data_IF_559549887527
#
_entry.id   IF_559549887527
#
_cell.length_a   1.000
_cell.length_b   1.000
_cell.length_c   1.000
_cell.angle_alpha   90.00
_cell.angle_beta   90.00
_cell.angle_gamma   90.00
#
_symmetry.space_group_name_H-M   'P 1'
#
loop_
_entity.id
_entity.type
_entity.pdbx_description
1 polymer ?
#
# COMPACT_ATOMS: atom_id res chain seq x y z
N UNK A 1 21.33 6.86 -8.96
CA UNK A 1 19.81 6.59 -8.09
C UNK A 1 19.55 7.47 -8.77
N UNK A 2 18.06 6.88 -8.81
CA UNK A 2 16.87 7.52 -9.05
C UNK A 2 16.45 8.76 -8.05
N UNK A 3 16.42 9.88 -8.36
CA UNK A 3 15.58 10.92 -7.62
C UNK A 3 14.08 10.42 -7.07
N UNK A 4 14.07 10.30 -5.44
CA UNK A 4 12.89 10.00 -4.94
C UNK A 4 11.85 11.15 -4.24
N UNK A 5 10.79 10.77 -5.32
CA UNK A 5 9.46 12.05 -5.26
C UNK A 5 8.54 11.13 -4.29
N UNK A 6 8.42 12.27 -3.13
CA UNK A 6 7.65 11.67 -2.03
C UNK A 6 6.45 12.65 -2.24
N UNK A 7 5.32 11.45 -2.25
CA UNK A 7 3.82 12.06 -2.54
C UNK A 7 3.09 11.76 -1.31
N UNK A 8 2.13 12.69 -0.70
CA UNK A 8 1.33 12.56 0.53
C UNK A 8 -0.07 12.70 0.30
N UNK A 9 -0.84 11.80 0.37
CA UNK A 9 -2.10 12.02 0.56
C UNK A 9 -2.85 11.49 1.94
N UNK A 10 -3.30 12.92 2.60
CA UNK A 10 -3.99 12.96 3.77
C UNK A 10 -5.31 11.99 3.85
N UNK A 11 -5.54 11.23 3.22
CA UNK A 11 -7.27 9.85 3.05
C UNK A 11 -6.61 8.79 3.82
N UNK A 12 -7.95 8.10 3.94
CA UNK A 12 -8.09 6.85 4.51
C UNK A 12 -9.43 6.46 4.16
N UNK A 13 -9.12 5.41 3.20
CA UNK A 13 -10.88 4.83 3.04
C UNK A 13 -11.38 5.93 1.86
N UNK A 14 -10.54 6.33 1.37
CA UNK A 14 -11.63 7.97 0.60
C UNK A 14 -11.98 9.11 1.04
N UNK A 15 -11.81 8.93 2.44
CA UNK A 15 -12.52 9.77 3.37
C UNK A 15 -10.86 10.60 4.34
N UNK A 16 -11.51 11.98 3.71
CA UNK A 16 -9.79 12.98 4.13
C UNK A 16 -9.51 12.68 6.36
N UNK A 17 -8.31 12.63 5.76
CA UNK A 17 -7.30 12.40 7.32
C UNK A 17 -6.50 13.18 7.80
N UNK A 18 -6.91 14.52 7.91
CA UNK A 18 -5.41 15.30 8.12
C UNK A 18 -4.41 15.32 8.94
N UNK A 19 -4.62 14.38 10.03
CA UNK A 19 -3.67 13.99 10.51
C UNK A 19 -2.18 13.51 10.22
N UNK A 20 -2.35 12.86 8.84
CA UNK A 20 -1.26 12.45 8.33
C UNK A 20 -0.31 13.62 7.89
N UNK A 21 -0.47 15.09 7.94
CA UNK A 21 0.22 16.32 7.38
C UNK A 21 0.83 16.74 8.25
N UNK A 22 0.69 15.90 9.40
CA UNK A 22 1.83 16.20 10.55
C UNK A 22 3.48 15.50 10.04
N UNK A 23 2.98 14.43 9.04
CA UNK A 23 4.42 14.11 8.30
C UNK A 23 5.28 15.49 7.88
N UNK A 24 4.59 16.11 7.01
CA UNK A 24 5.48 17.37 6.45
C UNK A 24 6.06 18.17 7.47
N UNK A 25 6.39 18.21 9.11
CA UNK A 25 6.89 18.84 9.92
C UNK A 25 7.53 18.15 10.68
N UNK A 26 7.70 16.77 10.42
CA UNK A 26 8.54 15.20 11.51
C UNK A 26 9.57 15.81 10.17
N UNK A 27 9.28 14.98 8.88
CA UNK A 27 10.26 14.21 7.92
C UNK A 27 11.02 16.12 7.55
N UNK A 28 12.42 15.53 7.20
CA UNK A 28 13.18 16.94 6.51
C UNK A 28 13.33 17.04 5.06
N UNK A 29 12.34 15.66 4.58
CA UNK A 29 12.38 15.59 2.77
C UNK A 29 11.31 16.47 2.89
N UNK A 30 11.45 16.87 1.52
CA UNK A 30 10.05 17.56 1.13
C UNK A 30 8.87 16.44 0.81
N UNK A 31 7.51 16.74 0.79
CA UNK A 31 6.59 15.65 0.45
C UNK A 31 6.04 16.64 -0.53
N UNK A 32 5.35 16.21 -1.49
CA UNK A 32 4.45 16.88 -2.59
C UNK A 32 2.83 15.89 -1.66
N UNK A 33 2.02 17.47 -1.36
CA UNK A 33 0.68 17.13 -0.88
C UNK A 33 -0.27 16.61 -2.19
N UNK A 34 -0.97 15.77 -2.37
CA UNK A 34 -2.06 15.73 -3.43
C UNK A 34 -3.60 15.54 -2.62
N UNK A 35 -4.44 16.46 -2.74
CA UNK A 35 -5.55 16.50 -2.75
C UNK A 35 -6.28 16.47 -3.65
N UNK A 36 -7.38 15.87 -3.72
CA UNK A 36 -9.32 15.89 -4.30
C UNK A 36 -9.43 17.50 -4.16
N UNK A 37 -10.32 18.11 -5.54
CA UNK A 37 -11.09 19.16 -5.79
C UNK A 37 -12.64 18.89 -6.26
N UNK A 38 -13.23 18.97 -6.10
CA UNK A 38 -13.74 19.08 -4.34
C UNK A 38 -13.18 17.74 -3.25
N UNK A 39 -12.77 18.00 -2.16
CA UNK A 39 -12.38 17.19 -1.17
C UNK A 39 -13.48 16.65 -0.79
N UNK A 40 -13.73 15.15 -0.66
CA UNK A 40 -14.54 14.18 0.03
C UNK A 40 -14.44 14.59 1.26
N UNK A 41 -15.48 14.35 1.67
CA UNK A 41 -16.08 14.02 3.17
C UNK A 41 -15.09 13.08 4.47
N UNK A 42 -15.07 13.78 5.70
CA UNK A 42 -14.25 13.49 6.34
C UNK A 42 -15.11 11.80 6.80
N UNK A 43 -16.43 11.81 6.59
CA UNK A 43 -17.12 10.48 6.75
C UNK A 43 -18.02 10.11 5.61
N UNK A 44 -17.73 9.14 5.36
CA UNK A 44 -18.37 8.41 4.18
C UNK A 44 -18.60 6.60 4.61
N UNK A 45 -20.13 6.63 5.25
CA UNK A 45 -19.95 5.04 5.34
C UNK A 45 -20.60 4.36 4.48
N UNK A 46 -21.51 4.80 3.89
CA UNK A 46 -21.77 4.07 2.30
C UNK A 46 -20.24 3.27 1.67
N UNK A 47 -20.23 1.55 1.41
CA UNK A 47 -19.19 1.22 0.87
C UNK A 47 -19.02 1.64 -1.08
N UNK A 48 -19.76 2.00 -1.60
CA UNK A 48 -20.26 2.22 -2.77
C UNK A 48 -19.98 3.95 -3.10
N UNK A 49 -19.94 4.94 -2.65
CA UNK A 49 -19.45 5.63 -2.09
C UNK A 49 -18.10 6.11 -1.52
N UNK A 50 -17.78 5.14 -0.93
CA UNK A 50 -16.16 4.59 -0.44
C UNK A 50 -15.16 4.82 -1.91
N UNK A 51 -16.01 3.61 -2.52
CA UNK A 51 -15.51 2.81 -3.72
C UNK A 51 -15.31 3.85 -4.74
N UNK A 52 -16.35 4.97 -4.86
CA UNK A 52 -16.35 6.34 -5.85
C UNK A 52 -15.26 6.91 -5.50
N UNK A 53 -15.09 7.66 -4.48
CA UNK A 53 -14.20 8.32 -3.86
C UNK A 53 -12.38 7.95 -3.72
N UNK A 54 -12.38 6.94 -3.44
CA UNK A 54 -11.21 5.91 -3.86
C UNK A 54 -10.73 6.04 -5.09
N UNK A 55 -11.83 5.66 -6.34
CA UNK A 55 -11.45 5.47 -7.50
C UNK A 55 -11.34 6.89 -8.07
N UNK A 56 -11.34 8.00 -7.65
CA UNK A 56 -11.16 9.52 -8.03
C UNK A 56 -9.75 9.86 -7.29
N UNK A 57 -9.39 9.57 -6.18
CA UNK A 57 -8.14 9.49 -5.29
C UNK A 57 -7.63 8.71 -6.14
N UNK A 58 -7.59 7.72 -6.32
CA UNK A 58 -6.06 6.60 -6.81
C UNK A 58 -5.84 6.98 -8.56
N UNK A 59 -6.92 7.46 -9.17
CA UNK A 59 -6.94 7.86 -10.39
C UNK A 59 -5.82 9.22 -10.41
N UNK A 60 -6.14 10.03 -9.63
CA UNK A 60 -5.18 11.10 -9.60
C UNK A 60 -3.72 10.89 -8.90
N UNK A 61 -3.88 9.65 -8.01
CA UNK A 61 -2.38 9.43 -7.86
C UNK A 61 -1.47 8.54 -8.71
N UNK A 62 -2.72 8.02 -9.94
CA UNK A 62 -1.98 7.05 -10.59
C UNK A 62 -1.21 7.98 -11.58
N UNK A 63 -2.02 9.51 -12.23
CA UNK A 63 -1.83 10.34 -13.48
C UNK A 63 -0.36 10.94 -12.75
N UNK A 64 -0.34 11.15 -11.39
CA UNK A 64 0.88 11.64 -10.80
C UNK A 64 2.38 10.81 -10.43
N UNK A 65 1.64 9.25 -10.36
CA UNK A 65 2.74 8.59 -10.23
C UNK A 65 3.32 8.51 -12.31
N UNK A 66 2.48 8.15 -12.95
CA UNK A 66 3.04 7.90 -14.17
C UNK A 66 3.88 9.20 -14.77
N UNK A 67 3.30 10.51 -14.77
CA UNK A 67 4.17 11.64 -14.63
C UNK A 67 6.12 11.71 -14.06
N UNK A 68 6.05 11.25 -12.92
CA UNK A 68 6.78 11.11 -12.16
C UNK A 68 7.92 9.93 -12.72
N UNK A 69 7.46 9.16 -12.94
CA UNK A 69 8.07 7.38 -13.53
C UNK A 69 8.68 7.83 -14.98
N UNK A 70 8.08 8.37 -15.64
CA UNK A 70 8.33 8.34 -16.94
C UNK A 70 9.39 9.98 -17.05
N UNK A 71 9.77 10.40 -15.87
CA UNK A 71 10.84 11.54 -15.98
C UNK A 71 12.41 10.58 -14.79
N UNK A 72 11.75 9.29 -14.97
CA UNK A 72 13.12 8.59 -14.06
C UNK A 72 13.01 8.72 -12.45
N UNK A 73 11.88 9.15 -11.86
CA UNK A 73 11.76 9.43 -10.43
C UNK A 73 11.27 8.69 -9.79
N UNK A 74 11.64 7.37 -8.58
CA UNK A 74 11.02 6.91 -7.59
C UNK A 74 9.82 7.59 -7.06
N UNK A 75 8.94 7.40 -7.67
CA UNK A 75 7.64 8.06 -6.77
C UNK A 75 7.83 6.64 -5.50
N UNK A 76 7.15 7.61 -4.42
CA UNK A 76 7.15 7.54 -3.05
C UNK A 76 5.76 8.00 -2.17
N UNK A 77 4.91 6.93 -1.74
CA UNK A 77 3.38 7.30 -1.76
C UNK A 77 3.36 7.02 0.11
N UNK A 78 2.94 8.13 0.92
CA UNK A 78 2.31 7.99 1.92
C UNK A 78 0.87 7.97 2.23
N UNK A 79 0.04 7.22 2.17
CA UNK A 79 -1.52 6.83 2.47
C UNK A 79 -1.98 6.49 3.60
N UNK A 80 -3.21 6.59 3.82
CA UNK A 80 -4.30 6.32 5.09
C UNK A 80 -4.79 4.34 4.87
N UNK A 81 -4.09 3.56 3.53
CA UNK A 81 -4.88 2.72 3.49
C UNK A 81 -4.07 2.00 1.94
N UNK A 82 -3.88 0.56 2.01
CA UNK A 82 -3.39 -0.32 0.84
C UNK A 82 -4.01 0.43 -0.37
N UNK A 83 -5.47 0.39 -0.22
CA UNK A 83 -5.86 0.50 -2.01
C UNK A 83 -4.92 1.31 -2.68
N UNK A 84 -4.45 2.17 -1.99
CA UNK A 84 -3.02 3.40 -3.08
C UNK A 84 -2.45 2.64 -3.65
N UNK A 85 -2.03 1.25 -3.20
CA UNK A 85 -1.20 0.20 -4.42
C UNK A 85 -1.55 0.24 -5.97
N UNK A 86 -3.32 0.36 -5.60
CA UNK A 86 -3.64 0.07 -6.93
C UNK A 86 -3.19 1.46 -7.79
N UNK A 87 -3.28 2.60 -7.85
CA UNK A 87 -2.86 4.01 -8.07
C UNK A 87 -1.38 3.91 -8.18
N UNK A 88 -0.53 3.48 -7.26
CA UNK A 88 0.70 3.47 -7.54
C UNK A 88 0.99 2.08 -9.15
N UNK A 89 0.31 1.21 -9.07
CA UNK A 89 0.61 -0.09 -9.85
C UNK A 89 0.25 0.78 -11.26
N UNK A 90 -1.12 1.55 -11.28
CA UNK A 90 -1.52 1.81 -12.61
C UNK A 90 -1.00 3.22 -13.45
N UNK A 91 -0.54 3.95 -12.50
CA UNK A 91 0.86 4.74 -12.69
C UNK A 91 1.74 3.87 -13.16
N UNK A 92 2.51 3.25 -12.65
CA UNK A 92 3.86 2.50 -13.30
C UNK A 92 3.01 1.95 -14.59
N UNK A 93 2.53 1.56 -14.50
CA UNK A 93 1.74 0.68 -16.05
C UNK A 93 1.39 1.92 -17.08
N UNK A 94 1.15 3.18 -16.64
CA UNK A 94 0.28 3.98 -17.55
C UNK A 94 2.16 4.59 -18.12
N UNK A 95 2.80 4.80 -17.24
CA UNK A 95 4.70 5.37 -17.48
C UNK A 95 5.17 4.59 -18.68
N UNK A 96 4.45 3.24 -18.87
CA UNK A 96 5.39 2.00 -19.46
C UNK A 96 6.52 1.43 -18.90
N UNK A 97 6.89 1.50 -17.20
CA UNK A 97 7.56 1.11 -16.47
C UNK A 97 6.79 -0.02 -15.60
N UNK A 98 6.22 -1.07 -15.77
CA UNK A 98 5.81 -2.04 -14.76
C UNK A 98 6.66 -2.71 -13.80
N UNK A 99 6.39 -3.06 -12.82
CA UNK A 99 7.33 -3.68 -11.98
C UNK A 99 7.33 -5.24 -12.91
N UNK A 100 8.83 -5.77 -12.22
CA UNK A 100 8.72 -7.16 -12.77
C UNK A 100 8.28 -7.98 -11.35
N UNK A 101 8.41 -7.69 -10.62
CA UNK A 101 8.19 -7.94 -8.81
C UNK A 101 7.69 -7.25 -7.95
N UNK A 102 6.69 -7.66 -7.30
CA UNK A 102 5.98 -7.24 -6.29
C UNK A 102 6.23 -7.22 -4.77
N UNK A 103 6.34 -6.69 -3.97
CA UNK A 103 6.44 -7.32 -2.74
C UNK A 103 5.72 -6.60 -1.76
N UNK A 104 4.99 -7.30 -1.35
CA UNK A 104 3.58 -6.82 -0.48
C UNK A 104 4.03 -7.42 0.74
N UNK A 105 4.57 -6.38 2.03
CA UNK A 105 4.54 -6.66 2.92
C UNK A 105 3.66 -5.72 4.06
N UNK A 106 2.56 -7.20 4.60
CA UNK A 106 1.75 -7.02 5.51
C UNK A 106 1.18 -7.95 6.80
N UNK A 107 0.72 -7.78 7.74
CA UNK A 107 0.31 -8.42 8.35
C UNK A 107 -0.83 -9.45 8.32
N UNK A 108 -1.47 -8.80 7.35
CA UNK A 108 -3.16 -9.48 6.29
C UNK A 108 -3.12 -10.39 5.28
N UNK A 109 -3.81 -10.66 4.64
CA UNK A 109 -3.59 -11.30 3.40
C UNK A 109 -4.03 -10.25 2.32
N UNK A 110 -4.89 -9.05 2.87
CA UNK A 110 -5.17 -8.07 1.70
C UNK A 110 -6.16 -9.01 0.68
N UNK A 111 -6.73 -9.63 0.89
CA UNK A 111 -6.78 -11.07 0.04
C UNK A 111 -8.28 -11.59 -0.61
N UNK A 112 -9.36 -10.65 0.65
CA UNK A 112 -11.39 -10.96 0.26
C UNK A 112 -11.38 -10.26 -0.90
N UNK A 113 -12.44 -10.70 -1.02
CA UNK A 113 -13.54 -9.98 -2.28
C UNK A 113 -14.63 -9.75 -1.44
N UNK A 114 -16.07 -9.35 -1.88
CA UNK A 114 -17.30 -9.27 -1.38
C UNK A 114 -18.00 -10.41 -0.53
N UNK A 115 -17.89 -11.53 -1.60
CA UNK A 115 -18.02 -12.82 -1.75
C UNK A 115 -17.35 -13.44 -0.02
N UNK A 116 -16.30 -13.15 -0.07
CA UNK A 116 -15.15 -14.25 1.25
C UNK A 116 -15.08 -13.36 2.19
N UNK A 117 -15.41 -11.60 2.67
CA UNK A 117 -15.17 -10.99 3.62
C UNK A 117 -16.51 -11.22 4.70
N UNK A 118 -16.19 -10.93 5.83
CA UNK A 118 -16.92 -11.79 6.84
C UNK A 118 -17.12 -9.37 7.21
N UNK A 119 -16.23 -8.88 7.28
CA UNK A 119 -16.62 -7.85 7.90
C UNK A 119 -16.96 -6.39 7.30
N UNK A 120 -16.83 -6.80 5.52
CA UNK A 120 -17.56 -5.99 4.56
C UNK A 120 -16.47 -4.91 4.41
N UNK A 121 -14.95 -4.65 5.03
CA UNK A 121 -14.60 -3.64 5.05
C UNK A 121 -13.46 -3.99 3.33
N UNK A 122 -13.21 -2.84 2.71
CA UNK A 122 -12.62 -2.77 1.49
C UNK A 122 -11.17 -3.04 1.74
N UNK A 123 -10.93 -2.21 2.65
CA UNK A 123 -9.19 -2.03 3.39
C UNK A 123 -8.98 -4.18 3.69
N UNK A 124 -9.45 -5.17 3.71
CA UNK A 124 -9.18 -6.38 3.40
C UNK A 124 -9.41 -6.58 1.95
N UNK A 125 -9.27 -6.40 0.95
CA UNK A 125 -9.59 -6.29 -0.75
C UNK A 125 -8.42 -5.88 -1.74
N UNK A 126 -7.10 -5.24 -1.01
CA UNK A 126 -6.69 -4.68 -2.19
C UNK A 126 -5.80 -5.36 -3.11
N UNK A 127 -5.12 -5.92 -2.46
CA UNK A 127 -4.35 -7.12 -3.15
C UNK A 127 -4.85 -8.15 -3.61
N UNK A 128 -6.19 -8.48 -3.78
CA UNK A 128 -7.00 -9.29 -4.30
C UNK A 128 -7.80 -8.19 -5.95
N UNK A 129 -7.91 -7.09 -5.53
CA UNK A 129 -7.78 -5.95 -6.85
C UNK A 129 -6.84 -5.99 -7.71
N UNK A 130 -5.92 -5.49 -7.01
CA UNK A 130 -4.65 -5.31 -7.63
C UNK A 130 -4.36 -6.96 -8.67
N UNK A 131 -4.27 -8.67 -8.08
CA UNK A 131 -4.35 -9.57 -9.09
C UNK A 131 -5.72 -9.52 -9.80
N UNK A 132 -6.58 -8.76 -9.81
CA UNK A 132 -7.63 -8.66 -10.65
C UNK A 132 -8.67 -10.06 -9.94
N UNK A 133 -8.78 -10.37 -8.96
CA UNK A 133 -9.31 -10.98 -8.35
C UNK A 133 -10.77 -10.26 -6.85
N UNK A 134 -11.35 -9.75 -8.07
CA UNK A 134 -13.05 -9.23 -7.63
C UNK A 134 -14.20 -9.65 -8.51
N UNK A 135 -15.14 -9.52 -7.90
CA UNK A 135 -16.64 -10.67 -7.83
C UNK A 135 -17.33 -9.54 -8.90
N UNK A 136 -17.89 -10.70 -9.72
CA UNK A 136 -18.69 -9.81 -10.91
C UNK A 136 -20.11 -10.14 -10.64
N UNK A 137 -20.53 -9.81 -9.31
CA UNK A 137 -22.18 -10.23 -9.00
C UNK A 137 -22.57 -8.93 -9.50
N UNK A 138 -23.81 -8.84 -9.86
CA UNK A 138 -24.82 -7.71 -10.45
C UNK A 138 -25.31 -6.91 -8.87
N UNK A 139 -24.52 -6.67 -8.07
CA UNK A 139 -24.77 -6.12 -6.76
C UNK A 139 -24.25 -5.13 -6.74
N UNK A 140 -24.69 -3.96 -6.40
CA UNK A 140 -24.51 -2.54 -6.36
C UNK A 140 -22.68 -2.44 -5.99
N UNK A 141 -22.10 -2.97 -5.13
CA UNK A 141 -20.61 -3.34 -4.25
C UNK A 141 -19.74 -3.67 -5.24
N UNK A 142 -20.23 -4.75 -5.96
CA UNK A 142 -19.09 -5.00 -7.32
C UNK A 142 -19.24 -4.56 -8.46
N UNK A 143 -20.37 -3.88 -8.72
CA UNK A 143 -20.61 -2.95 -9.71
C UNK A 143 -19.35 -1.89 -9.69
N UNK A 144 -19.64 -0.87 -8.49
CA UNK A 144 -18.54 -0.05 -7.67
C UNK A 144 -17.41 -0.47 -7.72
N UNK A 145 -16.92 -1.75 -7.18
CA UNK A 145 -15.46 -1.70 -7.03
C UNK A 145 -14.76 -2.00 -8.81
N UNK A 146 -15.73 -2.28 -9.44
CA UNK A 146 -15.44 -2.29 -11.16
C UNK A 146 -15.35 -1.10 -12.02
N UNK A 147 -16.45 -0.28 -11.36
CA UNK A 147 -16.07 1.25 -11.94
C UNK A 147 -15.12 2.10 -11.05
N UNK A 148 -14.61 2.07 -10.01
CA UNK A 148 -13.26 2.00 -9.04
C UNK A 148 -12.27 1.56 -9.99
N UNK A 149 -12.02 0.25 -9.85
CA UNK A 149 -10.74 0.31 -11.11
C UNK A 149 -10.77 0.35 -12.46
N UNK A 150 -11.60 0.49 -12.97
CA UNK A 150 -12.03 1.38 -14.19
C UNK A 150 -11.12 2.70 -14.19
N UNK A 151 -12.15 3.51 -13.33
CA UNK A 151 -12.03 4.92 -13.14
C UNK A 151 -9.99 4.86 -12.42
N UNK A 152 -9.36 4.06 -11.70
CA UNK A 152 -8.06 4.35 -11.64
C UNK A 152 -6.99 3.84 -12.92
N UNK A 153 -7.67 2.76 -13.40
CA UNK A 153 -6.66 2.33 -14.72
C UNK A 153 -5.98 1.13 -14.39
N UNK A 154 -6.52 0.17 -13.33
CA UNK A 154 -6.25 -0.88 -13.03
C UNK A 154 -6.28 -2.02 -14.04
N UNK A 155 -4.99 -2.21 -14.13
CA UNK A 155 -4.70 -3.68 -15.03
C UNK A 155 -4.74 -4.77 -14.26
N UNK A 156 -5.00 -6.15 -14.12
CA UNK A 156 -4.96 -7.30 -13.18
C UNK A 156 -3.13 -7.75 -13.48
N UNK A 157 -2.53 -7.74 -12.17
CA UNK A 157 -0.94 -8.05 -12.47
C UNK A 157 -0.85 -9.49 -12.16
N UNK A 158 0.06 -10.19 -12.60
CA UNK A 158 0.58 -11.52 -12.33
C UNK A 158 0.36 -11.87 -11.09
N UNK A 159 -0.21 -12.89 -10.39
CA UNK A 159 0.37 -13.41 -9.23
C UNK A 159 1.22 -14.08 -8.76
N UNK A 160 1.91 -14.38 -10.00
CA UNK A 160 2.82 -15.35 -9.63
C UNK A 160 4.42 -13.99 -9.62
N UNK A 161 4.12 -13.29 -9.90
CA UNK A 161 5.05 -12.01 -9.85
C UNK A 161 4.65 -11.20 -8.03
N UNK A 162 4.19 -11.85 -7.62
CA UNK A 162 3.98 -11.27 -6.23
C UNK A 162 4.03 -12.03 -4.95
N UNK A 163 5.22 -11.43 -4.21
CA UNK A 163 5.69 -12.15 -2.87
C UNK A 163 4.91 -11.43 -1.74
N UNK A 164 4.11 -12.26 -1.31
CA UNK A 164 3.27 -11.40 0.06
C UNK A 164 3.76 -11.72 1.33
N UNK A 165 4.63 -10.95 2.30
CA UNK A 165 5.64 -11.50 3.03
C UNK A 165 4.55 -10.99 4.50
N UNK A 166 4.74 -11.92 5.70
CA UNK A 166 4.31 -11.73 6.65
C UNK A 166 3.11 -11.91 7.35
N UNK A 167 2.20 -12.61 6.01
CA UNK A 167 0.90 -12.06 6.69
C UNK A 167 0.45 -13.48 7.02
N UNK A 168 0.36 -12.98 8.57
CA UNK A 168 0.06 -13.83 9.45
C UNK A 168 -1.00 -14.24 10.26
N UNK A 169 -1.78 -12.79 9.96
CA UNK A 169 -3.28 -12.62 10.18
C UNK A 169 -4.40 -12.70 9.11
N UNK A 170 -4.49 -13.96 8.66
CA UNK A 170 -5.63 -14.54 7.65
C UNK A 170 -6.83 -15.29 8.29
N UNK A 171 -7.71 -14.24 7.86
CA UNK A 171 -9.49 -14.66 7.80
C UNK A 171 -9.75 -16.35 7.11
N UNK A 172 -10.59 -16.84 7.32
CA UNK A 172 -10.73 -18.39 6.83
C UNK A 172 -10.84 -18.50 5.39
N UNK A 173 -11.70 -17.09 4.82
CA UNK A 173 -11.93 -17.43 3.48
C UNK A 173 -10.70 -16.59 2.75
N UNK A 174 -9.76 -15.93 3.16
CA UNK A 174 -8.60 -15.46 2.64
C UNK A 174 -7.67 -16.27 2.53
N UNK A 175 -7.48 -16.88 3.80
CA UNK A 175 -6.45 -18.55 3.74
C UNK A 175 -6.40 -18.99 2.93
N UNK A 176 -7.33 -19.72 2.24
CA UNK A 176 -8.01 -21.08 0.82
C UNK A 176 -7.87 -20.31 -0.12
N UNK A 177 -8.14 -19.02 -0.19
CA UNK A 177 -8.07 -17.89 -1.45
C UNK A 177 -6.30 -18.04 -2.14
N UNK A 178 -5.60 -17.74 -0.87
CA UNK A 178 -4.21 -17.58 -0.72
C UNK A 178 -3.64 -18.48 -1.04
N UNK A 179 -3.97 -19.89 -0.74
CA UNK A 179 -3.69 -20.94 -0.63
C UNK A 179 -3.54 -21.70 -2.06
N UNK A 180 -5.00 -21.54 -3.29
CA UNK A 180 -5.46 -21.47 -4.14
C UNK A 180 -5.00 -20.56 -5.24
N UNK A 181 -3.80 -19.64 -4.93
CA UNK A 181 -3.31 -18.30 -5.87
C UNK A 181 -1.66 -19.07 -6.31
N UNK A 182 -1.42 -18.41 -7.42
CA UNK A 182 -0.01 -18.16 -7.38
C UNK A 182 0.97 -17.01 -6.79
N UNK A 183 0.28 -16.30 -5.61
CA UNK A 183 1.33 -15.82 -4.77
C UNK A 183 2.10 -16.32 -3.97
N UNK A 184 3.66 -16.11 -4.15
CA UNK A 184 4.47 -16.52 -3.30
C UNK A 184 3.90 -16.70 -1.46
N UNK A 185 4.30 -16.90 -0.94
CA UNK A 185 4.12 -16.43 0.61
C UNK A 185 5.31 -16.72 1.42
N UNK A 186 5.80 -15.72 1.92
CA UNK A 186 7.17 -15.82 2.60
C UNK A 186 6.91 -15.45 4.42
N UNK A 187 8.08 -16.12 5.47
CA UNK A 187 8.44 -14.98 6.11
C UNK A 187 9.29 -13.73 5.64
N UNK A 188 9.39 -12.95 6.59
CA UNK A 188 10.62 -11.26 6.58
C UNK A 188 11.30 -12.10 6.01
N UNK A 189 12.32 -12.84 7.09
CA UNK A 189 13.74 -13.17 6.68
C UNK A 189 13.88 -13.72 5.64
N UNK A 190 12.63 -14.62 4.88
CA UNK A 190 12.84 -15.35 3.52
C UNK A 190 12.51 -14.41 2.73
N UNK A 191 12.44 -13.35 2.76
CA UNK A 191 11.92 -12.24 1.30
C UNK A 191 13.61 -11.98 0.65
N UNK A 192 14.60 -12.30 0.91
CA UNK A 192 15.93 -12.15 0.35
C UNK A 192 16.25 -12.95 -0.71
N UNK A 193 15.35 -13.97 -0.68
CA UNK A 193 15.73 -15.08 -1.72
C UNK A 193 14.84 -15.68 -2.14
N UNK A 194 13.87 -14.32 -2.60
CA UNK A 194 12.65 -14.56 -3.71
C UNK A 194 12.51 -13.36 -4.30
N UNK A 195 13.96 -12.81 -3.94
CA UNK A 195 14.09 -11.32 -4.99
C UNK A 195 15.52 -11.10 -5.84
N UNK A 196 15.38 -10.55 -6.94
CA UNK A 196 16.34 -10.12 -7.37
C UNK A 196 17.11 -8.86 -8.15
N UNK A 197 18.20 -8.94 -7.58
CA UNK A 197 18.90 -7.47 -7.57
C UNK A 197 19.06 -6.51 -9.14
N UNK A 198 18.09 -7.50 -10.19
CA UNK A 198 18.26 -7.21 -11.74
C UNK A 198 16.36 -6.73 -11.78
N UNK A 199 15.70 -7.03 -11.45
CA UNK A 199 14.09 -6.93 -11.74
C UNK A 199 13.85 -5.99 -10.48
N UNK A 200 13.02 -5.11 -11.75
CA UNK A 200 12.59 -4.08 -10.75
C UNK A 200 11.38 -4.33 -10.00
N UNK A 201 11.80 -3.66 -8.32
CA UNK A 201 10.67 -3.84 -7.75
C UNK A 201 9.90 -3.09 -7.37
N UNK A 202 8.48 -2.92 -7.00
CA UNK A 202 7.48 -2.41 -6.58
C UNK A 202 7.27 -2.83 -4.78
N UNK A 203 7.74 -1.83 -3.87
CA UNK A 203 7.43 -2.75 -2.87
C UNK A 203 6.45 -1.83 -2.07
N UNK A 204 4.93 -2.60 -1.84
CA UNK A 204 4.42 -2.37 -0.48
C UNK A 204 4.52 -2.45 0.58
N UNK A 205 4.17 -1.57 1.48
CA UNK A 205 4.38 -1.51 3.23
C UNK A 205 3.17 -1.20 3.71
N UNK A 206 2.53 -2.18 4.35
CA UNK A 206 1.35 -1.74 5.48
C UNK A 206 2.58 -1.56 6.55
N UNK A 207 2.37 -0.63 7.35
CA UNK A 207 2.96 -0.48 8.47
C UNK A 207 2.57 -1.16 9.82
N UNK A 208 1.59 -2.11 9.85
CA UNK A 208 0.85 -3.01 10.87
C UNK A 208 1.55 -4.56 10.83
N UNK A 209 2.62 -4.52 9.78
CA UNK A 209 3.72 -5.67 9.43
C UNK A 209 4.30 -6.05 11.03
N UNK A 210 4.72 -4.60 11.43
CA UNK A 210 5.50 -4.44 12.88
C UNK A 210 4.70 -4.43 13.66
N UNK A 211 5.39 -5.45 14.41
CA UNK A 211 4.95 -5.70 15.68
C UNK A 211 6.38 -5.14 16.69
N UNK A 212 5.60 -3.61 17.18
CA UNK A 212 6.96 -3.10 18.12
C UNK A 212 5.93 -1.92 18.98
N UNK A 213 5.10 -2.29 19.75
CA UNK A 213 4.22 -1.18 20.41
C UNK A 213 5.42 -0.29 20.99
N UNK A 214 6.62 -0.23 21.20
CA UNK A 214 7.19 0.73 21.94
C UNK A 214 7.78 1.74 20.80
N UNK A 215 7.83 1.26 19.85
CA UNK A 215 8.56 2.03 18.70
C UNK A 215 7.14 2.97 17.97
N UNK A 216 6.45 2.25 17.68
CA UNK A 216 5.64 2.08 16.82
C UNK A 216 3.79 2.47 17.35
N UNK A 217 3.41 2.91 18.31
CA UNK A 217 2.39 2.39 19.76
C UNK A 217 0.98 2.76 18.84
N UNK A 218 0.97 3.52 17.52
CA UNK A 218 -0.10 4.03 16.66
C UNK A 218 -0.68 3.08 15.48
N UNK A 219 0.03 2.00 15.59
CA UNK A 219 -0.50 1.18 14.09
C UNK A 219 -2.25 0.59 14.50
N UNK A 220 -2.42 0.65 13.30
CA UNK A 220 -4.13 0.46 13.00
C UNK A 220 -3.50 -1.29 12.65
N UNK A 221 -4.70 -1.66 13.50
CA UNK A 221 -4.95 -3.46 13.33
C UNK A 221 -3.40 -4.25 13.33
N UNK A 222 -2.64 -3.40 14.49
CA UNK A 222 -1.63 -4.41 15.39
C UNK A 222 -1.54 -6.22 15.35
N UNK A 223 -1.00 -6.50 14.74
CA UNK A 223 -1.38 -8.22 15.18
C UNK A 223 0.62 -8.62 15.93
N UNK A 224 0.24 -9.65 16.21
CA UNK A 224 1.76 -9.91 17.48
C UNK A 224 2.49 -10.91 16.50
N UNK A 225 3.47 -10.82 17.26
CA UNK A 225 4.73 -11.54 16.63
C UNK A 225 4.81 -11.61 15.22
N UNK A 226 5.01 -10.24 14.73
CA UNK A 226 5.79 -9.97 13.43
C UNK A 226 6.98 -9.15 13.78
N UNK A 227 7.65 -8.93 12.55
CA UNK A 227 8.50 -8.52 12.62
C UNK A 227 9.26 -6.93 13.76
N UNK A 228 10.20 -6.57 14.23
CA UNK A 228 10.64 -5.73 15.37
C UNK A 228 10.65 -4.08 14.22
N UNK A 229 11.06 -2.99 14.65
CA UNK A 229 11.11 -1.90 13.55
C UNK A 229 12.51 -2.33 13.09
N UNK A 230 13.55 -2.62 14.25
CA UNK A 230 14.95 -2.95 13.86
C UNK A 230 15.09 -3.95 12.63
N UNK A 231 14.33 -5.13 12.85
CA UNK A 231 14.22 -6.05 11.47
C UNK A 231 13.64 -5.65 10.62
N UNK A 232 12.30 -5.07 10.34
CA UNK A 232 12.20 -4.42 8.97
C UNK A 232 12.82 -3.34 8.49
N UNK A 233 13.43 -2.16 9.46
CA UNK A 233 14.61 -1.55 8.64
C UNK A 233 15.70 -2.49 8.56
N UNK A 234 16.43 -3.52 8.90
CA UNK A 234 17.26 -4.18 8.00
C UNK A 234 16.95 -4.64 6.96
N UNK A 235 15.73 -5.06 6.74
CA UNK A 235 15.24 -5.49 5.39
C UNK A 235 14.85 -4.36 4.77
N UNK A 236 14.90 -3.72 4.82
CA UNK A 236 14.97 -2.11 4.01
C UNK A 236 16.17 -2.05 3.32
N UNK A 237 17.19 -2.04 4.33
CA UNK A 237 18.64 -1.42 4.05
C UNK A 237 19.36 -2.81 2.69
N UNK A 238 18.39 -3.94 3.24
CA UNK A 238 19.24 -4.82 2.21
C UNK A 238 18.52 -4.70 0.79
N UNK A 239 17.26 -3.95 0.76
CA UNK A 239 16.23 -3.78 -0.46
C UNK A 239 17.30 -2.85 -1.43
N UNK A 240 18.05 -2.23 -0.55
CA UNK A 240 18.91 -1.17 -1.34
C UNK A 240 19.94 -1.76 -2.73
N UNK A 241 20.13 -2.79 -2.33
CA UNK A 241 20.99 -3.87 -3.41
C UNK A 241 19.98 -4.30 -4.70
N UNK A 242 18.70 -3.73 -4.68
CA UNK A 242 17.72 -4.04 -5.41
C UNK A 242 16.84 -3.05 -6.68
N UNK A 243 16.73 -3.04 -7.52
CA UNK A 243 16.08 -1.82 -8.32
C UNK A 243 14.87 -1.24 -7.93
N UNK A 244 14.11 -1.24 -6.77
CA UNK A 244 13.02 -0.52 -6.33
C UNK A 244 12.68 0.87 -7.53
N UNK A 245 11.64 0.34 -8.15
CA UNK A 245 10.88 1.51 -8.42
C UNK A 245 10.14 1.98 -8.16
N UNK A 246 9.49 1.49 -7.64
CA UNK A 246 8.15 2.54 -6.23
C UNK A 246 8.24 2.39 -4.82
N UNK A 247 7.46 2.87 -3.93
CA UNK A 247 7.26 2.74 -2.95
C UNK A 247 5.57 2.62 -2.90
N UNK A 248 4.98 2.39 -2.12
CA UNK A 248 3.87 2.47 -1.28
C UNK A 248 3.79 2.51 0.25
N UNK A 249 3.11 3.13 0.97
CA UNK A 249 3.52 3.02 2.46
C UNK A 249 1.65 3.14 2.64
N UNK A 250 1.23 1.53 3.49
CA UNK A 250 -0.08 2.30 4.08
C UNK A 250 0.19 2.73 5.72
N UNK A 251 -0.39 4.10 5.89
CA UNK A 251 -0.03 4.90 6.97
C UNK A 251 -0.48 3.93 8.28
N UNK A 252 0.10 4.36 9.68
CA UNK A 252 -0.59 3.98 10.94
C UNK A 252 -1.85 5.30 11.18
N UNK A 253 -2.72 5.32 12.13
CA UNK A 253 -3.29 5.85 13.00
C UNK A 253 -2.62 7.77 13.69
N UNK A 254 -2.55 8.51 12.46
CA UNK A 254 -1.97 9.21 12.59
C UNK A 254 -2.46 10.48 13.71
N UNK A 255 -4.18 10.36 13.82
CA UNK A 255 -4.55 10.75 14.81
C UNK A 255 -4.33 10.79 16.35
N UNK A 256 -4.19 8.84 16.47
CA UNK A 256 -3.22 8.38 17.68
C UNK A 256 -2.16 8.76 18.00
N UNK A 257 -1.24 9.16 16.83
CA UNK A 257 0.31 9.30 16.88
C UNK A 257 0.52 10.93 17.32
N UNK A 258 -0.13 11.19 18.53
CA UNK A 258 0.12 12.53 19.03
C UNK A 258 1.74 12.87 19.69
N UNK A 259 2.76 11.82 19.67
CA UNK A 259 3.88 12.39 20.20
C UNK A 259 4.62 12.47 18.81
N UNK A 260 4.57 11.78 17.80
CA UNK A 260 4.99 11.22 16.21
C UNK A 260 5.95 10.27 16.68
N UNK A 261 5.74 9.52 17.41
CA UNK A 261 6.53 8.00 17.62
C UNK A 261 6.61 7.75 16.27
N UNK A 262 5.27 7.36 16.04
CA UNK A 262 4.95 6.32 14.91
C UNK A 262 5.38 6.70 13.48
N UNK A 263 5.27 8.06 13.34
CA UNK A 263 5.89 8.51 12.41
C UNK A 263 7.04 8.54 12.07
N UNK A 264 8.14 8.53 13.12
CA UNK A 264 9.38 8.69 13.17
C UNK A 264 9.78 7.53 12.19
N UNK A 265 9.25 6.37 13.37
CA UNK A 265 9.87 5.18 13.44
C UNK A 265 9.81 4.84 11.81
N UNK A 266 8.25 4.95 11.34
CA UNK A 266 7.83 4.56 9.82
C UNK A 266 9.11 5.51 8.88
N UNK A 267 9.46 6.84 9.18
CA UNK A 267 10.21 7.97 7.79
C UNK A 267 11.93 7.19 8.34
N UNK A 268 12.20 6.64 9.59
CA UNK A 268 13.64 6.01 9.55
C UNK A 268 13.39 4.22 8.64
N UNK A 269 12.66 3.88 8.91
CA UNK A 269 12.77 2.74 8.25
C UNK A 269 12.61 2.91 6.07
N UNK A 270 11.58 3.61 6.06
CA UNK A 270 11.58 4.72 4.63
C UNK A 270 12.85 4.64 4.59
N UNK A 271 13.47 5.99 5.06
CA UNK A 271 15.14 6.11 4.99
C UNK A 271 15.68 5.52 4.72
N UNK A 272 15.66 4.05 5.48
CA UNK A 272 16.67 2.96 5.63
C UNK A 272 17.03 2.13 3.81
N UNK A 273 15.56 2.21 2.99
CA UNK A 273 15.50 2.05 1.64
C UNK A 273 15.79 3.05 0.70
N UNK A 274 15.57 4.06 1.14
CA UNK A 274 15.73 5.24 0.08
C UNK A 274 17.36 5.87 -0.21
N UNK A 275 17.85 5.44 0.92
CA UNK A 275 18.90 5.96 1.42
C UNK A 275 20.04 7.09 1.23
N UNK A 276 19.11 8.25 2.02
CA UNK A 276 19.05 9.29 2.52
C UNK A 276 18.75 9.70 3.87
#
# INVERSE_FOLDING_TARGET
MAVNARLLLPYLMGQRRDGLRRVLEIDRHPWEMLTLDPQPEARIDDPVEKLRSLGRLYAMLAARVAALARHGCRPVSLVGDCVSSLGMLAGLLQAGRPPDRVLWLDAHGDFHTWASTQTQYIGGMPLAMFVGRVDHRPDPRSRATLACLSAIGVQAYPQERVVLADARDLDPGEREALLDSAILRCSLDEVPAHLRPDERLYLHWDTDVVDDPTRMPALKYHVRRGPTAAETKALFRALRDCDVVAVSVSAWHAEHDGDGRTARACLEILDALLGT
#
